data_IF_785258168854
#
_entry.id   IF_785258168854
#
_cell.length_a   1.000
_cell.length_b   1.000
_cell.length_c   1.000
_cell.angle_alpha   90.00
_cell.angle_beta   90.00
_cell.angle_gamma   90.00
#
_symmetry.space_group_name_H-M   'P 1'
#
loop_
_entity.id
_entity.type
_entity.pdbx_description
1 polymer ?
#
# COMPACT_ATOMS: atom_id res chain seq x y z
N UNK A 1 16.85 -16.65 4.50
CA UNK A 1 18.10 -16.07 4.34
C UNK A 1 18.55 -15.76 3.01
N UNK A 2 18.96 -14.64 2.09
CA UNK A 2 19.97 -15.05 1.02
C UNK A 2 19.11 -14.89 -0.17
N UNK A 3 17.49 -14.20 -0.04
CA UNK A 3 16.90 -13.32 -1.13
C UNK A 3 16.83 -11.87 -1.59
N UNK A 4 17.73 -11.49 -0.94
CA UNK A 4 18.52 -9.83 -1.16
C UNK A 4 17.07 -9.20 -0.14
N UNK A 5 17.61 -7.71 0.35
CA UNK A 5 16.70 -7.18 0.85
C UNK A 5 15.38 -6.56 0.07
N UNK A 6 14.14 -6.94 1.07
CA UNK A 6 13.25 -6.67 0.33
C UNK A 6 11.87 -5.78 1.08
N UNK A 7 12.23 -5.23 1.95
CA UNK A 7 11.79 -4.22 3.04
C UNK A 7 12.39 -2.92 2.75
N UNK A 8 11.59 -2.20 3.52
CA UNK A 8 11.90 -0.25 3.41
C UNK A 8 12.55 0.11 2.67
N UNK A 9 12.19 -0.23 1.52
CA UNK A 9 13.62 0.38 0.50
C UNK A 9 13.06 1.55 -0.77
N UNK A 10 11.52 2.21 -0.44
CA UNK A 10 11.52 3.26 -0.74
C UNK A 10 11.64 4.63 0.01
N UNK A 11 12.19 6.02 -1.06
CA UNK A 11 12.59 6.93 -0.39
C UNK A 11 11.59 7.59 0.99
N UNK A 12 13.10 7.99 2.14
CA UNK A 12 12.86 8.18 3.63
C UNK A 12 12.08 6.79 4.30
N UNK A 13 11.92 5.67 3.70
CA UNK A 13 11.48 4.66 4.37
C UNK A 13 12.52 3.56 6.01
N UNK A 14 12.43 3.82 7.07
CA UNK A 14 13.05 2.81 7.87
C UNK A 14 12.09 1.79 8.42
N UNK A 15 13.01 1.02 8.88
CA UNK A 15 12.36 -0.24 9.71
C UNK A 15 12.91 -0.18 11.31
N UNK A 16 12.55 -0.40 12.58
CA UNK A 16 12.71 -0.44 13.63
C UNK A 16 12.93 -1.81 14.36
N UNK A 17 13.92 -2.04 14.93
CA UNK A 17 14.04 -3.16 15.72
C UNK A 17 13.76 -2.64 17.21
N UNK A 18 12.32 -4.16 17.32
CA UNK A 18 11.61 -3.21 18.41
C UNK A 18 12.61 -5.04 19.81
N UNK A 19 12.87 -5.74 19.33
CA UNK A 19 13.36 -6.98 20.23
C UNK A 19 14.05 -8.08 19.42
N UNK A 20 14.23 -9.11 20.01
CA UNK A 20 14.65 -9.99 19.62
C UNK A 20 14.52 -11.31 20.20
N UNK A 21 13.98 -12.16 19.91
CA UNK A 21 13.09 -13.58 19.85
C UNK A 21 13.53 -15.35 19.59
N UNK A 22 14.50 -15.89 20.13
CA UNK A 22 15.23 -17.09 19.80
C UNK A 22 15.92 -16.49 18.34
N UNK A 23 14.75 -17.37 17.43
CA UNK A 23 15.49 -17.24 16.23
C UNK A 23 15.03 -16.36 15.07
N UNK A 24 14.12 -15.03 15.42
CA UNK A 24 13.45 -14.31 14.80
C UNK A 24 14.02 -12.83 15.67
N UNK A 25 13.76 -11.57 15.11
CA UNK A 25 13.57 -10.47 15.49
C UNK A 25 12.68 -9.73 14.97
N UNK A 26 11.94 -9.48 16.07
CA UNK A 26 10.53 -7.89 16.03
C UNK A 26 11.02 -7.37 15.61
N UNK A 27 10.42 -6.64 14.44
CA UNK A 27 10.70 -5.26 13.72
C UNK A 27 9.44 -4.71 13.64
N UNK A 28 9.46 -3.19 14.08
CA UNK A 28 8.29 -2.22 13.36
C UNK A 28 8.20 -1.94 11.86
N UNK A 29 7.73 -1.97 11.08
CA UNK A 29 7.54 -1.99 9.33
C UNK A 29 7.52 -0.23 8.89
N UNK A 30 7.83 -0.14 8.09
CA UNK A 30 7.45 1.64 8.16
C UNK A 30 5.45 1.56 7.96
N UNK A 31 4.79 1.00 7.34
CA UNK A 31 3.70 0.41 7.92
C UNK A 31 2.91 0.43 9.29
N UNK A 32 4.16 0.61 9.96
CA UNK A 32 3.32 0.10 11.47
C UNK A 32 2.94 -1.17 12.23
N UNK A 33 3.03 -2.10 11.45
CA UNK A 33 2.78 -3.50 10.99
C UNK A 33 3.84 -3.91 11.88
N UNK A 34 3.70 -4.64 13.10
CA UNK A 34 4.62 -5.54 14.11
C UNK A 34 4.68 -6.72 13.62
N UNK A 35 6.10 -7.33 13.27
CA UNK A 35 6.41 -8.48 11.89
C UNK A 35 8.03 -9.17 12.86
N UNK A 36 7.29 -10.82 12.92
CA UNK A 36 8.44 -11.58 13.16
C UNK A 36 9.76 -11.45 11.97
N UNK A 37 11.01 -11.26 12.01
CA UNK A 37 11.72 -12.08 10.64
C UNK A 37 13.05 -12.51 11.23
N UNK A 38 12.93 -13.14 10.15
CA UNK A 38 14.29 -14.18 10.80
C UNK A 38 15.65 -13.62 11.15
N UNK A 39 16.42 -13.76 12.13
CA UNK A 39 16.83 -13.35 12.69
C UNK A 39 18.80 -12.90 11.71
N UNK A 40 18.54 -13.91 10.71
CA UNK A 40 19.93 -14.21 9.84
C UNK A 40 20.22 -13.47 8.36
N UNK A 41 18.39 -12.56 8.55
CA UNK A 41 18.28 -11.82 7.16
C UNK A 41 19.25 -10.33 7.71
N UNK A 42 19.96 -9.81 6.25
CA UNK A 42 20.41 -8.99 6.66
C UNK A 42 19.67 -7.36 6.24
N UNK A 43 20.98 -6.33 7.02
CA UNK A 43 20.31 -5.34 7.07
C UNK A 43 21.04 -4.08 6.95
N UNK A 44 20.64 -3.07 6.09
CA UNK A 44 21.60 -2.13 6.82
C UNK A 44 20.92 -1.27 7.59
N UNK A 45 21.99 -0.52 8.20
CA UNK A 45 22.07 0.90 9.65
C UNK A 45 21.00 2.23 8.76
N UNK A 46 20.03 2.82 9.11
CA UNK A 46 20.03 3.97 8.90
C UNK A 46 18.52 4.50 8.43
N UNK A 47 18.58 5.31 7.73
CA UNK A 47 17.08 5.40 6.46
C UNK A 47 17.41 5.77 4.90
N UNK A 48 16.36 5.24 4.32
CA UNK A 48 16.70 5.88 3.21
C UNK A 48 16.46 6.83 2.77
N UNK A 49 17.48 7.64 2.20
CA UNK A 49 17.70 8.86 1.58
C UNK A 49 16.69 9.76 0.66
N UNK A 50 16.68 10.88 0.53
CA UNK A 50 15.68 11.67 -0.48
C UNK A 50 13.87 11.77 0.84
N UNK A 51 14.37 12.05 1.81
CA UNK A 51 13.00 12.25 2.39
C UNK A 51 11.63 13.11 2.11
N UNK A 52 12.45 14.39 1.38
CA UNK A 52 11.85 15.31 0.97
C UNK A 52 10.84 14.90 -0.34
N UNK A 53 10.78 13.63 -0.77
CA UNK A 53 10.42 13.24 -1.69
C UNK A 53 9.18 13.07 -1.85
N UNK A 54 8.44 12.94 -0.36
CA UNK A 54 6.89 12.88 0.34
C UNK A 54 6.32 15.38 -0.56
N UNK A 55 7.31 15.48 0.05
CA UNK A 55 6.82 17.33 -0.64
C UNK A 55 6.65 17.40 -2.04
N UNK A 56 7.26 16.67 -2.74
CA UNK A 56 7.16 17.12 -4.34
C UNK A 56 6.16 17.36 -4.88
N UNK A 57 5.42 18.48 -5.13
CA UNK A 57 4.12 18.53 -6.01
C UNK A 57 4.36 18.69 -7.29
N UNK A 58 4.06 17.91 -8.14
CA UNK A 58 3.62 17.43 -9.46
C UNK A 58 3.36 18.89 -10.83
N UNK A 59 2.49 19.87 -9.94
CA UNK A 59 2.37 20.87 -10.92
C UNK A 59 1.15 20.38 -11.89
N UNK A 60 2.17 19.73 -12.81
CA UNK A 60 1.15 19.51 -13.97
C UNK A 60 0.79 18.15 -14.75
N UNK A 61 -0.16 18.25 -15.84
CA UNK A 61 -0.40 16.57 -15.57
C UNK A 61 0.70 16.03 -16.83
N UNK A 62 1.17 17.27 -17.81
CA UNK A 62 2.14 16.48 -18.48
C UNK A 62 3.44 15.62 -17.63
N UNK A 63 3.57 16.15 -16.31
CA UNK A 63 4.82 15.88 -15.10
C UNK A 63 3.77 14.27 -14.81
N UNK A 64 2.99 13.83 -15.02
CA UNK A 64 2.64 12.57 -14.75
C UNK A 64 2.76 12.05 -15.97
N UNK A 65 2.73 12.20 -17.36
CA UNK A 65 2.64 11.80 -18.33
C UNK A 65 4.48 11.22 -18.28
N UNK A 66 5.41 12.12 -18.22
CA UNK A 66 6.29 11.60 -17.53
C UNK A 66 6.89 10.46 -17.49
N UNK A 67 5.82 10.40 -15.87
CA UNK A 67 6.33 9.40 -15.03
C UNK A 67 5.61 8.19 -16.06
N UNK A 68 5.31 7.90 -16.59
CA UNK A 68 4.41 6.48 -17.42
C UNK A 68 3.08 6.25 -16.42
N UNK A 69 2.72 7.32 -16.03
CA UNK A 69 1.31 7.24 -15.42
C UNK A 69 0.19 8.35 -16.18
N UNK A 70 -0.92 6.82 -17.60
CA UNK A 70 -1.74 7.84 -17.59
C UNK A 70 -2.95 8.00 -17.31
N UNK A 71 -3.97 8.76 -17.70
CA UNK A 71 -4.98 9.61 -17.02
C UNK A 71 -5.85 8.31 -16.49
N UNK A 72 -6.65 8.26 -15.38
CA UNK A 72 -7.36 7.46 -15.29
C UNK A 72 -9.13 8.42 -14.81
N UNK A 73 -10.20 7.49 -15.64
CA UNK A 73 -11.28 8.15 -15.89
C UNK A 73 -11.82 7.20 -14.37
N UNK A 74 -12.75 8.33 -13.72
CA UNK A 74 -13.99 8.02 -12.63
C UNK A 74 -14.90 6.94 -13.02
N UNK A 75 -15.36 5.87 -12.47
CA UNK A 75 -16.25 4.90 -12.37
C UNK A 75 -17.76 6.01 -12.36
N UNK A 76 -18.10 7.22 -11.85
CA UNK A 76 -19.04 7.68 -12.17
C UNK A 76 -19.44 8.42 -13.57
N UNK A 77 -18.16 8.34 -14.39
CA UNK A 77 -17.93 8.85 -15.63
C UNK A 77 -18.27 7.81 -16.50
N UNK A 78 -18.35 6.84 -16.24
CA UNK A 78 -18.57 5.36 -17.27
C UNK A 78 -20.36 5.41 -17.43
N UNK A 79 -20.58 4.38 -18.39
CA UNK A 79 -22.34 3.68 -18.62
C UNK A 79 -21.83 2.34 -17.96
N UNK A 80 -23.45 2.21 -17.39
CA UNK A 80 -23.31 0.80 -16.87
C UNK A 80 -23.11 -0.04 -17.06
N UNK A 81 -22.37 -0.84 -18.24
CA UNK A 81 -21.69 -1.83 -19.13
C UNK A 81 -20.37 -1.44 -18.42
N UNK A 82 -19.63 -0.38 -18.29
CA UNK A 82 -18.26 -0.61 -17.92
C UNK A 82 -17.82 -0.23 -15.79
N UNK A 83 -18.87 0.37 -15.36
CA UNK A 83 -18.53 0.71 -14.15
C UNK A 83 -19.77 -0.05 -13.34
N UNK A 84 -19.87 -0.30 -12.32
CA UNK A 84 -21.02 -0.53 -11.26
C UNK A 84 -21.55 1.18 -11.04
N UNK A 85 -20.50 1.79 -11.16
CA UNK A 85 -21.02 3.43 -10.48
C UNK A 85 -21.29 4.40 -11.72
N UNK A 86 -21.44 3.34 -13.11
CA UNK A 86 -22.14 4.18 -14.12
C UNK A 86 -23.15 4.77 -14.69
N UNK A 87 -23.42 5.57 -15.27
CA UNK A 87 -25.25 6.27 -16.21
C UNK A 87 -26.01 6.83 -14.77
N UNK A 88 -27.07 6.74 -15.17
CA UNK A 88 -27.77 7.82 -14.25
C UNK A 88 -28.16 9.01 -14.71
N UNK A 89 -29.15 9.76 -14.79
CA UNK A 89 -29.30 11.11 -15.10
C UNK A 89 -28.49 12.39 -14.76
N UNK A 90 -28.04 13.22 -15.17
CA UNK A 90 -26.78 13.89 -14.97
C UNK A 90 -25.44 13.29 -13.85
N UNK A 91 -25.35 14.39 -13.01
CA UNK A 91 -24.21 14.14 -11.93
C UNK A 91 -25.03 13.09 -11.00
N UNK A 92 -24.91 11.95 -10.97
CA UNK A 92 -25.30 10.89 -9.86
C UNK A 92 -24.12 10.58 -8.57
N UNK A 93 -24.86 10.30 -7.68
CA UNK A 93 -23.93 9.55 -6.68
C UNK A 93 -24.02 8.33 -6.88
N UNK A 94 -23.03 7.65 -5.82
CA UNK A 94 -22.28 6.39 -5.97
C UNK A 94 -24.68 5.42 -5.47
N UNK A 95 -24.25 4.52 -6.63
CA UNK A 95 -25.69 3.91 -5.96
C UNK A 95 -25.06 2.65 -5.19
N UNK A 96 -25.05 2.83 -4.06
CA UNK A 96 -24.83 1.94 -2.76
C UNK A 96 -23.18 1.80 -2.20
N UNK A 97 -22.77 0.85 -1.63
CA UNK A 97 -21.46 0.98 -1.24
C UNK A 97 -20.15 1.21 -2.66
N UNK A 98 -19.59 1.73 -2.30
CA UNK A 98 -18.63 2.35 -3.20
C UNK A 98 -17.44 0.80 -3.69
N UNK A 99 -17.57 0.49 -5.11
CA UNK A 99 -16.98 -0.36 -5.51
C UNK A 99 -15.64 -0.10 -6.46
N UNK A 100 -15.06 -1.61 -6.58
CA UNK A 100 -14.35 -1.58 -8.14
C UNK A 100 -14.99 -1.75 -9.29
N UNK A 101 -14.07 -1.14 -10.10
CA UNK A 101 -14.79 -1.91 -11.94
C UNK A 101 -15.21 -2.97 -11.73
N UNK A 102 -14.59 -4.07 -10.82
CA UNK A 102 -14.82 -5.27 -10.98
C UNK A 102 -16.09 -6.08 -9.96
N UNK A 103 -17.17 -5.03 -8.94
CA UNK A 103 -17.94 -4.94 -8.17
C UNK A 103 -17.28 -5.59 -6.95
N UNK A 104 -15.91 -5.60 -6.75
CA UNK A 104 -15.29 -5.53 -4.73
C UNK A 104 -15.67 -4.35 -4.59
N UNK A 105 -15.82 -4.74 -3.18
CA UNK A 105 -16.30 -3.38 -2.29
C UNK A 105 -14.56 -2.54 -2.07
N UNK A 106 -14.54 -1.24 -2.37
CA UNK A 106 -13.85 -0.69 -2.21
C UNK A 106 -13.15 0.05 -0.91
N UNK A 107 -14.35 0.40 0.25
CA UNK A 107 -14.36 0.87 1.00
C UNK A 107 -14.43 -0.61 2.64
N UNK A 108 -13.35 -0.73 2.65
CA UNK A 108 -13.59 -1.40 4.48
C UNK A 108 -13.32 -2.94 4.30
N UNK A 109 -13.55 -3.19 2.92
CA UNK A 109 -13.17 -4.69 2.70
C UNK A 109 -11.65 -5.70 2.74
N UNK A 110 -11.66 -6.25 3.77
CA UNK A 110 -10.09 -6.67 3.58
C UNK A 110 -9.91 -7.70 2.91
N UNK A 111 -8.74 -7.33 1.52
CA UNK A 111 -8.42 -7.95 0.68
C UNK A 111 -7.33 -9.29 0.64
N UNK A 112 -6.72 -9.27 2.00
CA UNK A 112 -5.41 -10.49 2.16
C UNK A 112 -6.52 -11.27 2.89
N UNK A 113 -5.94 -12.86 2.30
CA UNK A 113 -6.33 -13.96 2.12
C UNK A 113 -5.28 -14.97 3.43
N UNK A 114 -6.02 -15.70 3.95
CA UNK A 114 -5.83 -16.82 5.14
C UNK A 114 -3.73 -17.09 4.06
N UNK A 115 -2.53 -17.07 4.69
CA UNK A 115 -1.58 -17.47 4.30
C UNK A 115 -0.28 -17.62 5.73
N UNK A 116 0.48 -19.07 5.68
CA UNK A 116 1.71 -18.99 6.40
C UNK A 116 1.95 -18.28 7.05
N UNK A 117 2.22 -17.14 6.48
CA UNK A 117 2.94 -15.40 7.00
C UNK A 117 2.34 -15.26 7.91
N UNK A 118 1.27 -15.40 8.27
CA UNK A 118 0.29 -15.01 9.32
C UNK A 118 0.60 -15.13 10.54
N UNK A 119 1.37 -16.44 10.65
CA UNK A 119 2.20 -16.87 11.99
C UNK A 119 3.30 -15.99 12.05
N UNK A 120 3.40 -14.99 11.55
CA UNK A 120 4.82 -14.21 11.65
C UNK A 120 4.68 -12.62 12.09
N UNK A 121 3.24 -12.68 11.92
CA UNK A 121 2.43 -11.05 12.38
C UNK A 121 2.17 -10.86 13.40
N UNK A 122 2.32 -10.02 14.14
CA UNK A 122 2.12 -9.91 16.09
C UNK A 122 0.97 -8.97 15.62
N UNK A 123 1.21 -7.55 14.68
CA UNK A 123 0.14 -6.52 14.63
C UNK A 123 -0.04 -6.09 13.86
N UNK A 124 -1.22 -5.84 13.47
CA UNK A 124 -1.82 -5.29 11.69
C UNK A 124 -1.02 -3.76 11.91
N UNK A 125 -1.18 -3.46 10.49
CA UNK A 125 -1.28 -2.42 10.34
C UNK A 125 -1.91 -1.59 11.06
N UNK A 126 -1.87 -0.16 11.63
CA UNK A 126 -2.95 0.86 12.11
C UNK A 126 -3.23 1.42 10.93
N UNK A 127 -3.84 1.95 10.32
CA UNK A 127 -4.48 3.36 10.29
C UNK A 127 -4.82 4.54 11.27
N UNK A 128 -3.71 5.39 10.83
CA UNK A 128 -3.61 6.73 11.17
C UNK A 128 -4.57 7.61 10.89
#
# INVERSE_FOLDING_TARGET
PGAGGQLARSAGMSAQIMGRENKYTIIRMPSSEMRYILSECMASVGVVGNEDFINVSIGKAGRNRHRGIRPQTRGSAMNPVDHPHGGGEGKTGTSGHPVSPWGTPAKGYKTRKKKASDKLIISRKKHK
#
